data_IF_627019727973
#
_entry.id   IF_627019727973
#
_cell.length_a   1.000
_cell.length_b   1.000
_cell.length_c   1.000
_cell.angle_alpha   90.00
_cell.angle_beta   90.00
_cell.angle_gamma   90.00
#
_symmetry.space_group_name_H-M   'P 1'
#
loop_
_entity.id
_entity.type
_entity.pdbx_description
1 polymer ?
#
# COMPACT_ATOMS: atom_id res chain seq x y z
N UNK A 1 20.45 6.16 0.22
CA UNK A 1 19.52 5.09 0.59
C UNK A 1 19.87 4.21 2.04
N UNK A 2 18.85 4.15 3.04
CA UNK A 2 19.36 3.84 4.46
C UNK A 2 19.99 1.93 4.15
N UNK A 3 19.34 1.94 3.37
CA UNK A 3 19.91 0.46 3.41
C UNK A 3 21.62 -0.42 2.82
N UNK A 4 21.53 1.17 2.29
CA UNK A 4 23.17 0.74 1.30
C UNK A 4 24.03 1.09 2.65
N UNK A 5 23.57 1.90 4.23
CA UNK A 5 24.37 2.49 4.63
C UNK A 5 24.58 0.95 5.97
N UNK A 6 23.98 0.01 5.55
CA UNK A 6 24.00 -1.08 6.60
C UNK A 6 25.22 -2.10 6.46
N UNK A 7 25.97 -1.70 7.71
CA UNK A 7 27.22 -2.39 7.18
C UNK A 7 26.98 -4.12 7.30
N UNK A 8 26.32 -4.60 8.46
CA UNK A 8 25.67 -6.59 8.75
C UNK A 8 25.20 -7.09 7.86
N UNK A 9 24.06 -5.85 7.82
CA UNK A 9 23.12 -6.48 6.93
C UNK A 9 22.49 -5.36 5.89
N UNK A 10 23.73 -6.13 4.40
CA UNK A 10 23.70 -5.49 2.88
C UNK A 10 22.84 -5.58 2.05
N UNK A 11 21.69 -6.91 3.11
CA UNK A 11 20.53 -7.38 1.83
C UNK A 11 19.57 -6.65 1.78
N UNK A 12 19.33 -5.37 2.84
CA UNK A 12 18.67 -4.37 2.86
C UNK A 12 18.78 -3.02 1.95
N UNK A 13 19.76 -2.70 1.62
CA UNK A 13 20.14 -2.50 0.14
C UNK A 13 19.59 -2.50 -1.15
N UNK A 14 19.44 -4.23 -1.49
CA UNK A 14 19.06 -4.77 -2.86
C UNK A 14 17.93 -5.23 -2.80
N UNK A 15 17.67 -5.26 -3.90
CA UNK A 15 15.63 -5.68 -4.28
C UNK A 15 15.46 -6.87 -4.48
N UNK A 16 14.09 -7.85 -4.25
CA UNK A 16 13.97 -8.99 -3.84
C UNK A 16 12.35 -9.00 -3.69
N UNK A 17 11.94 -10.17 -4.47
CA UNK A 17 10.48 -10.40 -4.63
C UNK A 17 10.03 -9.65 -3.58
N UNK A 18 9.77 -10.52 -2.77
CA UNK A 18 9.24 -10.53 -1.16
C UNK A 18 8.79 -8.60 -0.60
N UNK A 19 10.01 -7.84 -0.90
CA UNK A 19 9.73 -6.62 -0.53
C UNK A 19 8.87 -5.84 -1.24
N UNK A 20 8.72 -6.22 -2.27
CA UNK A 20 7.72 -5.15 -3.52
C UNK A 20 6.35 -4.78 -2.88
N UNK A 21 5.48 -5.51 -2.14
CA UNK A 21 4.63 -5.21 -1.77
C UNK A 21 4.91 -3.93 -0.14
N UNK A 22 5.60 -4.36 0.72
CA UNK A 22 5.82 -3.54 1.70
C UNK A 22 6.47 -2.23 1.30
N UNK A 23 7.07 -1.84 0.27
CA UNK A 23 7.50 -1.02 -0.70
C UNK A 23 6.62 -0.18 -1.54
N UNK A 24 5.80 -0.19 -2.26
CA UNK A 24 4.68 -0.44 -3.03
C UNK A 24 3.60 0.27 -2.25
N UNK A 25 3.51 -0.41 -0.90
CA UNK A 25 2.71 -0.13 -0.05
C UNK A 25 2.72 1.31 0.76
N UNK A 26 3.98 1.16 0.80
CA UNK A 26 5.12 2.69 1.49
C UNK A 26 5.31 3.52 0.74
N UNK A 27 4.83 3.37 -0.31
CA UNK A 27 4.62 4.10 -1.61
C UNK A 27 3.28 5.38 -2.12
N UNK A 28 2.24 4.29 -1.70
CA UNK A 28 1.02 4.96 -1.61
C UNK A 28 0.52 5.26 -0.80
N UNK A 29 1.03 4.78 0.44
CA UNK A 29 0.71 5.26 1.71
C UNK A 29 1.36 6.80 1.86
N UNK A 30 2.27 7.04 1.55
CA UNK A 30 2.72 8.07 1.81
C UNK A 30 2.26 9.33 0.82
N UNK A 31 2.66 8.72 -0.34
CA UNK A 31 1.11 9.86 -1.17
C UNK A 31 -0.40 10.42 -0.49
N UNK A 32 -1.10 9.10 0.13
CA UNK A 32 -1.98 9.28 1.08
C UNK A 32 -1.93 10.34 2.50
N UNK A 33 -0.83 9.91 2.76
CA UNK A 33 -0.87 10.84 4.15
C UNK A 33 -0.42 12.36 4.18
N UNK A 34 0.29 12.37 2.60
CA UNK A 34 1.12 13.90 2.30
C UNK A 34 -0.26 14.62 1.64
N UNK A 35 -1.53 13.93 1.24
CA UNK A 35 -2.13 14.63 0.58
C UNK A 35 -1.65 14.88 -0.76
N UNK A 36 -0.94 13.90 -1.62
CA UNK A 36 -0.25 14.15 -2.75
C UNK A 36 -1.05 12.89 -4.11
N UNK A 37 -1.93 12.08 -3.44
CA UNK A 37 -3.00 11.11 -3.63
C UNK A 37 -3.93 11.88 -4.47
N UNK A 38 -4.38 11.83 -5.56
CA UNK A 38 -5.69 12.21 -6.54
C UNK A 38 -6.67 10.94 -6.70
N UNK A 39 -7.78 11.20 -6.23
CA UNK A 39 -8.95 10.58 -6.89
C UNK A 39 -8.76 9.86 -8.16
N UNK A 40 -8.21 9.99 -9.07
CA UNK A 40 -8.16 9.23 -10.02
C UNK A 40 -6.78 8.39 -10.31
N UNK A 41 -5.96 8.61 -9.26
CA UNK A 41 -4.89 7.65 -8.84
C UNK A 41 -5.82 6.28 -7.72
N UNK A 42 -6.26 6.82 -6.68
CA UNK A 42 -6.77 5.68 -6.61
C UNK A 42 -7.90 4.99 -6.98
N UNK A 43 -9.03 5.80 -7.53
CA UNK A 43 -9.69 4.78 -9.10
C UNK A 43 -8.43 3.66 -9.96
N UNK A 44 -7.53 4.54 -10.11
CA UNK A 44 -6.63 3.08 -11.02
C UNK A 44 -6.35 2.29 -10.42
N UNK A 45 -6.02 2.60 -9.11
CA UNK A 45 -5.57 1.28 -8.06
C UNK A 45 -6.79 0.22 -8.48
N UNK A 46 -8.02 0.62 -7.64
CA UNK A 46 -8.86 -0.26 -7.17
C UNK A 46 -9.56 -0.33 -8.37
N UNK A 47 -9.60 -0.30 -10.13
CA UNK A 47 -10.21 -0.96 -11.30
C UNK A 47 -9.08 -1.38 -11.52
N UNK A 48 -8.26 -2.00 -11.29
CA UNK A 48 -7.05 -2.45 -11.24
C UNK A 48 -7.31 -4.09 -10.49
N UNK A 49 -7.43 -3.82 -9.46
CA UNK A 49 -7.54 -5.22 -8.48
C UNK A 49 -9.24 -5.92 -8.81
N UNK A 50 -10.21 -4.92 -9.34
CA UNK A 50 -11.51 -5.39 -10.22
C UNK A 50 -11.26 -6.04 -11.45
N UNK A 51 -10.42 -5.62 -12.23
CA UNK A 51 -9.89 -5.88 -13.33
C UNK A 51 -8.98 -7.36 -13.56
N UNK A 52 -8.41 -7.33 -12.42
CA UNK A 52 -7.48 -8.62 -12.54
C UNK A 52 -8.20 -10.24 -11.61
N UNK A 53 -9.78 -9.46 -10.61
CA UNK A 53 -10.77 -10.43 -10.34
C UNK A 53 -11.51 -10.93 -11.69
N UNK A 54 -11.96 -9.88 -12.13
CA UNK A 54 -12.68 -10.08 -13.65
C UNK A 54 -11.70 -10.92 -14.66
N UNK A 55 -10.57 -10.99 -14.83
CA UNK A 55 -9.73 -12.15 -15.71
C UNK A 55 -9.15 -13.65 -14.44
N UNK A 56 -9.42 -13.54 -12.96
CA UNK A 56 -9.18 -14.59 -12.73
C UNK A 56 -10.83 -15.59 -12.85
N UNK A 57 -11.98 -14.53 -12.91
CA UNK A 57 -12.94 -15.46 -13.57
C UNK A 57 -12.99 -15.87 -14.51
N UNK A 58 -12.55 -15.31 -15.48
CA UNK A 58 -12.19 -16.14 -16.62
C UNK A 58 -12.50 -14.82 -17.48
N UNK A 59 -12.42 -13.46 -17.93
CA UNK A 59 -12.71 -12.23 -18.29
C UNK A 59 -11.34 -12.04 -19.48
N UNK A 60 -11.54 -12.57 -20.63
CA UNK A 60 -10.83 -11.99 -21.71
C UNK A 60 -9.83 -10.75 -22.00
N UNK A 61 -9.01 -10.49 -22.56
CA UNK A 61 -8.34 -9.22 -22.92
C UNK A 61 -9.11 -7.87 -23.26
N UNK A 62 -10.42 -7.77 -24.48
CA UNK A 62 -11.41 -7.71 -24.99
C UNK A 62 -12.38 -6.91 -23.65
N UNK A 63 -12.82 -8.01 -23.22
CA UNK A 63 -13.79 -7.91 -21.93
C UNK A 63 -13.04 -6.80 -20.80
N UNK A 64 -12.16 -7.18 -20.16
CA UNK A 64 -11.02 -6.09 -19.55
C UNK A 64 -10.91 -4.69 -20.15
N UNK A 65 -11.01 -4.76 -21.49
CA UNK A 65 -10.37 -3.36 -21.83
C UNK A 65 -11.87 -3.02 -21.89
N UNK A 66 -13.04 -3.16 -22.49
CA UNK A 66 -14.09 -2.72 -22.46
C UNK A 66 -14.53 -2.08 -21.11
N UNK A 67 -14.18 -2.91 -20.26
CA UNK A 67 -14.36 -2.76 -18.64
C UNK A 67 -13.73 -1.05 -18.34
N UNK A 68 -12.19 -0.82 -18.76
CA UNK A 68 -11.63 0.14 -18.90
C UNK A 68 -11.99 0.99 -19.42
N UNK A 69 -12.96 0.48 -21.00
CA UNK A 69 -13.20 1.87 -21.70
C UNK A 69 -14.50 2.53 -21.04
N UNK A 70 -15.27 2.33 -20.62
CA UNK A 70 -16.18 3.10 -19.69
C UNK A 70 -15.67 3.68 -18.62
N UNK A 71 -14.37 3.67 -18.53
CA UNK A 71 -13.50 4.64 -16.91
C UNK A 71 -12.54 5.24 -17.30
N UNK A 72 -12.01 5.20 -18.35
CA UNK A 72 -11.23 6.16 -18.74
C UNK A 72 -11.45 7.05 -19.73
N UNK A 73 -10.55 8.43 -19.65
CA UNK A 73 -11.14 9.43 -20.79
C UNK A 73 -10.39 8.64 -22.13
N UNK A 74 -9.31 8.36 -22.31
CA UNK A 74 -8.66 7.76 -23.34
C UNK A 74 -8.80 6.56 -23.66
N UNK A 75 -9.04 5.99 -25.34
CA UNK A 75 -8.69 4.37 -25.65
C UNK A 75 -7.79 4.11 -25.38
N UNK A 76 -6.07 4.93 -25.11
CA UNK A 76 -4.80 4.59 -24.71
C UNK A 76 -4.91 4.07 -23.59
N UNK A 77 -5.68 5.27 -22.94
CA UNK A 77 -5.17 4.58 -21.09
C UNK A 77 -5.99 3.67 -20.75
N UNK A 78 -7.48 3.41 -21.33
CA UNK A 78 -7.92 2.07 -21.35
C UNK A 78 -6.88 0.40 -21.64
N UNK A 79 -6.75 0.96 -22.89
CA UNK A 79 -5.59 -0.27 -24.05
C UNK A 79 -4.98 -0.67 -22.85
N UNK A 80 -3.70 0.40 -22.02
CA UNK A 80 -2.55 0.28 -21.86
C UNK A 80 -2.99 -0.38 -20.18
N UNK A 81 -4.21 0.19 -18.89
CA UNK A 81 -4.38 -0.49 -18.24
C UNK A 81 -4.81 -2.14 -18.35
N UNK A 82 -5.73 -2.70 -19.48
CA UNK A 82 -5.92 -3.63 -19.58
C UNK A 82 -4.60 -4.42 -19.80
N UNK A 83 -3.66 -4.34 -21.06
CA UNK A 83 -2.66 -4.74 -21.39
C UNK A 83 -1.81 -5.09 -20.19
N UNK A 84 -1.52 -4.05 -18.42
CA UNK A 84 -0.95 -4.45 -17.42
C UNK A 84 -1.28 -5.49 -16.68
N UNK A 85 -2.43 -5.93 -17.19
CA UNK A 85 -3.10 -7.22 -16.49
C UNK A 85 -3.19 -8.41 -17.38
N UNK A 86 -2.51 -8.27 -18.50
CA UNK A 86 -2.33 -9.28 -19.38
C UNK A 86 -0.93 -9.39 -19.72
N UNK A 87 0.10 -8.71 -19.01
CA UNK A 87 1.21 -8.61 -19.82
C UNK A 87 1.61 -10.10 -19.68
N UNK A 88 2.69 -10.61 -20.28
CA UNK A 88 3.62 -11.86 -20.49
C UNK A 88 2.55 -13.38 -19.67
N UNK A 89 1.57 -12.96 -20.22
CA UNK A 89 0.21 -13.79 -19.59
C UNK A 89 -1.13 -14.76 -20.82
N UNK A 90 -1.73 -14.96 -20.37
CA UNK A 90 -2.74 -15.44 -20.99
C UNK A 90 -4.00 -14.58 -21.43
N UNK A 91 -4.19 -14.17 -22.31
CA UNK A 91 -4.94 -13.15 -23.05
C UNK A 91 -6.49 -13.68 -22.95
N UNK A 92 -6.73 -15.07 -22.74
CA UNK A 92 -8.39 -15.69 -22.55
C UNK A 92 -8.60 -15.97 -21.40
N UNK A 93 -8.14 -15.11 -20.43
CA UNK A 93 -8.36 -15.22 -19.35
C UNK A 93 -8.49 -16.33 -18.56
N UNK A 94 -8.09 -15.99 -16.80
CA UNK A 94 -8.30 -17.20 -16.05
C UNK A 94 -6.50 -17.29 -15.28
N UNK A 95 -5.55 -16.71 -15.77
CA UNK A 95 -4.46 -16.62 -15.65
C UNK A 95 -3.65 -14.97 -15.59
N UNK A 96 -4.56 -13.93 -14.82
CA UNK A 96 -3.84 -12.86 -15.41
C UNK A 96 -2.66 -12.56 -14.36
N UNK A 97 -1.87 -11.51 -14.94
CA UNK A 97 -0.33 -10.84 -14.20
C UNK A 97 -1.12 -10.19 -12.98
N UNK A 98 -0.79 -10.98 -11.85
CA UNK A 98 -1.72 -10.02 -10.58
C UNK A 98 -0.55 -9.42 -10.24
N UNK A 99 0.86 -8.46 -10.48
CA UNK A 99 1.21 -7.71 -10.03
C UNK A 99 0.60 -6.39 -9.35
N UNK A 100 -0.17 -5.68 -10.03
CA UNK A 100 -1.11 -4.66 -9.38
C UNK A 100 -1.43 -4.65 -7.77
N UNK A 101 -2.10 -5.62 -7.91
CA UNK A 101 -2.36 -5.80 -6.63
C UNK A 101 -2.22 -5.77 -5.54
N UNK A 102 -0.62 -5.51 -5.72
CA UNK A 102 0.40 -4.92 -4.52
C UNK A 102 0.46 -3.80 -3.81
N UNK A 103 0.09 -3.12 -4.72
CA UNK A 103 -0.13 -1.55 -3.89
C UNK A 103 -1.18 -1.31 -3.11
N UNK A 104 -2.86 -2.12 -3.87
CA UNK A 104 -3.74 -1.99 -2.27
C UNK A 104 -3.42 -2.57 -1.32
N UNK A 105 -3.21 -3.79 -1.50
CA UNK A 105 -2.31 -4.72 -0.26
C UNK A 105 -1.13 -4.56 0.52
N UNK A 106 -0.70 -4.23 -0.13
CA UNK A 106 0.34 -2.86 0.48
C UNK A 106 -0.01 -2.03 1.13
N UNK A 107 -0.48 -1.04 0.73
CA UNK A 107 -1.60 0.13 1.65
C UNK A 107 -2.41 -0.32 2.45
N UNK A 108 -2.83 -1.24 2.44
CA UNK A 108 -3.76 -1.74 3.92
C UNK A 108 -2.80 -2.31 4.73
N UNK A 109 -1.47 -2.98 4.18
CA UNK A 109 -1.13 -3.77 5.77
C UNK A 109 -0.43 -2.86 6.02
N UNK A 110 0.57 -1.85 5.86
CA UNK A 110 1.43 -0.35 5.87
C UNK A 110 0.47 0.35 6.33
N UNK A 111 -0.89 0.62 6.30
CA UNK A 111 -1.85 1.59 7.19
C UNK A 111 -2.17 0.72 8.56
N UNK A 112 -2.32 -0.72 8.46
CA UNK A 112 -2.86 -1.34 9.61
C UNK A 112 -1.60 -1.70 10.56
N UNK A 113 -0.22 -1.63 10.15
CA UNK A 113 0.98 -1.59 11.12
C UNK A 113 1.12 -0.01 11.54
N UNK A 114 1.43 0.88 10.45
CA UNK A 114 1.57 2.19 11.33
C UNK A 114 0.30 2.21 12.30
N UNK A 115 -1.07 1.95 11.60
CA UNK A 115 -1.88 2.31 13.18
C UNK A 115 -1.95 0.92 14.24
N UNK A 116 -1.15 0.06 14.26
CA UNK A 116 -0.70 -0.91 15.12
C UNK A 116 0.69 0.14 15.96
N UNK A 117 1.31 0.18 15.42
CA UNK A 117 2.61 0.85 15.86
C UNK A 117 2.33 2.58 16.80
N UNK A 118 1.97 2.96 16.11
CA UNK A 118 1.26 4.71 16.69
C UNK A 118 0.55 4.27 17.80
N UNK A 119 -0.50 3.68 17.73
CA UNK A 119 -1.39 2.91 19.28
C UNK A 119 -0.81 2.38 20.07
N UNK A 120 0.97 2.10 20.01
CA UNK A 120 1.39 1.47 21.45
C UNK A 120 2.68 2.47 21.48
N UNK A 121 2.39 3.61 20.88
CA UNK A 121 3.76 4.74 20.63
C UNK A 121 4.95 4.11 20.38
N UNK A 122 5.31 3.08 19.68
CA UNK A 122 6.25 2.36 19.40
C UNK A 122 6.84 3.03 18.20
N UNK A 123 7.40 4.61 18.34
CA UNK A 123 7.97 4.97 16.82
C UNK A 123 9.33 4.41 16.89
N UNK A 124 10.21 3.85 17.47
CA UNK A 124 11.15 3.25 17.23
C UNK A 124 11.30 2.10 16.37
N UNK A 125 10.08 0.90 16.13
CA UNK A 125 9.41 0.40 15.25
C UNK A 125 9.30 1.12 14.11
N UNK A 126 8.01 2.05 14.21
CA UNK A 126 7.79 2.91 12.75
C UNK A 126 9.10 3.49 11.98
N UNK A 127 10.33 4.35 12.42
CA UNK A 127 11.27 4.30 11.83
C UNK A 127 12.37 3.12 11.20
N UNK A 128 12.14 1.69 12.16
CA UNK A 128 12.72 0.95 11.43
C UNK A 128 12.31 0.72 10.70
N UNK A 129 11.30 0.87 9.89
CA UNK A 129 10.58 0.44 8.48
C UNK A 129 11.36 1.09 7.52
N UNK A 130 12.56 1.70 7.82
CA UNK A 130 12.89 2.74 7.04
C UNK A 130 14.40 2.84 7.36
N UNK A 131 14.81 1.82 7.59
CA UNK A 131 16.10 1.23 8.02
C UNK A 131 16.62 0.68 6.28
N UNK A 132 15.89 0.15 5.55
CA UNK A 132 16.17 -0.21 4.02
C UNK A 132 15.12 -0.45 3.23
N UNK A 133 15.08 -1.30 2.41
CA UNK A 133 13.93 -2.74 1.83
C UNK A 133 13.96 -3.97 3.26
N UNK A 134 12.21 -3.87 3.76
CA UNK A 134 12.19 -4.43 4.43
C UNK A 134 10.96 -4.92 3.50
N UNK A 135 10.48 -6.32 4.07
CA UNK A 135 8.97 -6.92 4.22
C UNK A 135 8.27 -6.98 5.56
N UNK A 136 7.20 -6.33 5.54
CA UNK A 136 6.36 -6.43 7.11
C UNK A 136 6.59 -7.79 7.75
N UNK A 137 6.77 -8.67 7.33
CA UNK A 137 6.58 -9.66 7.94
C UNK A 137 7.58 -9.88 8.67
N UNK A 138 9.32 -9.73 8.09
CA UNK A 138 10.14 -9.38 8.64
C UNK A 138 10.64 -8.87 9.93
N UNK A 139 9.45 -7.78 9.79
CA UNK A 139 9.54 -6.68 11.24
C UNK A 139 10.04 -7.24 12.67
N UNK A 140 9.65 -8.72 12.81
CA UNK A 140 10.25 -9.22 14.33
C UNK A 140 11.44 -9.67 14.47
N UNK A 141 12.11 -10.43 13.62
CA UNK A 141 13.67 -10.03 12.89
C UNK A 141 13.99 -8.92 13.15
N UNK A 142 13.65 -7.78 12.18
CA UNK A 142 14.69 -6.51 12.11
C UNK A 142 14.57 -5.77 13.68
N UNK A 143 14.00 -6.34 14.59
CA UNK A 143 13.66 -5.92 16.09
C UNK A 143 14.83 -6.48 16.75
N UNK A 144 15.07 -8.19 16.53
CA UNK A 144 16.16 -8.87 17.05
C UNK A 144 17.75 -7.97 16.99
N UNK A 145 17.42 -7.91 15.62
CA UNK A 145 18.65 -7.25 14.99
C UNK A 145 19.22 -6.03 15.44
N UNK A 146 18.36 -5.08 15.41
CA UNK A 146 18.37 -4.06 16.07
C UNK A 146 18.82 -3.90 17.95
N UNK A 147 18.47 -4.62 18.79
CA UNK A 147 18.89 -5.21 20.12
C UNK A 147 19.84 -5.31 20.18
N UNK A 148 20.50 -6.11 18.83
CA UNK A 148 22.14 -6.94 18.82
C UNK A 148 22.97 -6.33 18.67
N UNK A 149 22.44 -4.77 17.78
CA UNK A 149 23.23 -3.69 17.69
C UNK A 149 23.84 -3.67 16.16
N UNK A 150 23.37 -4.90 14.95
CA UNK A 150 23.31 -4.90 14.04
C UNK A 150 23.13 -3.79 12.79
N UNK A 151 21.82 -2.88 13.58
CA UNK A 151 21.21 -2.70 12.43
C UNK A 151 21.62 -0.60 12.86
N UNK A 152 21.96 0.04 11.65
CA UNK A 152 22.09 1.12 12.15
C UNK A 152 20.79 2.16 11.79
N UNK A 153 20.54 3.33 12.56
CA UNK A 153 19.22 3.95 12.63
C UNK A 153 19.10 4.44 11.32
N UNK A 154 17.97 4.43 10.57
CA UNK A 154 18.29 5.38 9.44
C UNK A 154 18.23 6.45 9.42
N UNK A 155 19.08 7.41 8.53
CA UNK A 155 19.39 8.51 8.42
C UNK A 155 18.32 9.27 7.38
N UNK A 156 17.59 9.15 6.77
CA UNK A 156 16.74 9.69 5.60
C UNK A 156 15.17 8.83 6.23
N UNK A 157 14.50 9.51 7.15
CA UNK A 157 13.53 9.45 7.05
C UNK A 157 12.15 10.69 6.48
N UNK A 158 11.13 10.13 5.87
CA UNK A 158 9.96 11.31 5.45
C UNK A 158 9.39 11.90 6.37
N UNK A 159 9.58 13.51 6.15
CA UNK A 159 8.59 14.19 7.11
C UNK A 159 7.57 14.11 7.67
N UNK A 160 6.25 12.96 7.35
CA UNK A 160 5.59 12.30 7.79
C UNK A 160 5.45 11.81 8.79
N UNK A 161 7.07 10.82 9.15
CA UNK A 161 7.57 10.04 10.12
C UNK A 161 8.40 11.08 11.08
N UNK A 162 8.88 11.85 10.69
CA UNK A 162 9.73 12.91 11.71
C UNK A 162 9.05 13.96 12.64
N UNK A 163 8.10 15.13 11.91
CA UNK A 163 7.07 15.29 12.10
C UNK A 163 5.80 14.44 12.55
N UNK A 164 4.97 13.70 13.66
CA UNK A 164 4.37 13.11 13.78
C UNK A 164 3.28 13.56 13.94
N UNK A 165 2.87 14.42 15.03
CA UNK A 165 1.44 15.02 14.88
C UNK A 165 0.32 14.63 14.23
N UNK A 166 0.63 15.00 12.97
CA UNK A 166 0.27 14.43 12.11
C UNK A 166 -0.74 13.16 12.04
N UNK A 167 0.73 12.56 12.08
CA UNK A 167 0.51 10.59 11.98
C UNK A 167 -0.57 10.41 13.26
N UNK A 168 0.10 10.56 14.28
CA UNK A 168 -0.85 10.72 15.50
C UNK A 168 -1.83 11.11 15.62
N UNK A 169 -2.30 11.95 15.09
CA UNK A 169 -3.68 12.62 15.37
C UNK A 169 -4.53 12.43 14.25
N UNK A 170 -4.28 11.92 13.12
CA UNK A 170 -4.87 10.98 12.30
C UNK A 170 -5.46 9.55 12.82
N UNK A 171 -4.11 8.47 13.17
CA UNK A 171 -4.69 7.24 13.37
C UNK A 171 -5.53 7.57 14.71
N UNK A 172 -5.05 8.35 16.00
CA UNK A 172 -5.96 8.07 17.02
C UNK A 172 -7.55 8.45 16.60
N UNK A 173 -7.56 9.54 15.92
CA UNK A 173 -9.09 9.81 15.36
C UNK A 173 -9.43 8.44 14.34
N UNK A 174 -8.80 8.05 13.77
CA UNK A 174 -9.09 7.17 12.89
C UNK A 174 -9.73 5.53 13.34
N UNK A 175 -8.85 5.42 14.95
CA UNK A 175 -9.20 4.30 15.47
C UNK A 175 -10.31 4.77 16.21
N UNK A 176 -10.59 6.04 17.00
CA UNK A 176 -12.20 6.61 17.92
C UNK A 176 -13.12 5.97 17.07
N UNK A 177 -13.00 6.72 15.56
CA UNK A 177 -14.16 6.59 14.62
C UNK A 177 -14.21 4.68 14.15
N UNK A 178 -13.45 4.14 14.16
CA UNK A 178 -13.60 2.75 13.96
C UNK A 178 -14.24 1.75 15.43
N UNK A 179 -14.73 2.31 16.48
CA UNK A 179 -14.95 1.87 17.42
C UNK A 179 -16.28 2.28 17.75
N UNK A 180 -16.60 3.29 17.06
CA UNK A 180 -17.92 4.02 17.03
C UNK A 180 -19.11 3.51 16.01
N UNK A 181 -20.17 3.23 16.73
CA UNK A 181 -21.66 2.89 16.10
C UNK A 181 -22.07 3.65 15.38
N UNK A 182 -21.79 3.63 13.98
CA UNK A 182 -22.64 4.52 12.81
C UNK A 182 -24.28 4.22 12.52
N UNK A 183 -24.91 3.22 12.94
CA UNK A 183 -25.86 2.26 12.64
C UNK A 183 -27.15 3.36 13.38
N UNK A 184 -27.25 3.67 14.24
CA UNK A 184 -28.34 4.66 14.98
C UNK A 184 -27.98 6.22 14.43
N UNK A 185 -26.98 6.32 13.71
CA UNK A 185 -26.62 7.85 13.11
C UNK A 185 -27.32 7.79 11.63
N UNK A 186 -26.76 6.57 10.81
CA UNK A 186 -27.18 6.41 9.28
C UNK A 186 -28.67 6.31 8.95
N UNK A 187 -29.31 5.72 10.40
CA UNK A 187 -31.31 5.89 9.77
C UNK A 187 -31.48 7.08 9.99
N UNK A 188 -30.74 7.86 11.20
CA UNK A 188 -31.49 9.24 11.05
C UNK A 188 -31.39 9.72 9.45
N UNK A 189 -29.88 10.12 9.35
CA UNK A 189 -29.80 11.09 7.93
C UNK A 189 -29.77 9.97 6.59
N UNK A 190 -30.68 8.80 6.54
CA UNK A 190 -31.22 8.16 5.37
C UNK A 190 -32.51 8.67 5.23
N UNK A 191 -33.06 9.62 6.21
CA UNK A 191 -34.52 10.07 6.20
C UNK A 191 -34.27 11.58 5.44
N UNK A 192 -32.85 11.93 5.56
CA UNK A 192 -33.07 13.40 4.48
C UNK A 192 -32.81 13.18 3.15
N UNK A 193 -32.72 11.56 2.28
CA UNK A 193 -32.58 11.38 0.81
C UNK A 193 -33.62 10.54 0.49
#
# INVERSE_FOLDING_TARGET
LNGRHQDSIKILGGNYGAVTKTQEGLAVFSEFITGCIDVSRMRRVMDRVEAIQMSIDGADFIQVYRFFLERSRLKTEAFENARRIFRGGVMTGGYPFTKDIVYLDGLVRIHNFIRAVVSRGRNDVLELLFAGKIELDDMPTMLELKEEGMLRPPRYLPHWVVDKDYLVSYFSLSIFIGEMDHQKTDEYYQSLF
#
